data_IF_782658615702
#
_entry.id   IF_782658615702
#
_cell.length_a   1.000
_cell.length_b   1.000
_cell.length_c   1.000
_cell.angle_alpha   90.00
_cell.angle_beta   90.00
_cell.angle_gamma   90.00
#
_symmetry.space_group_name_H-M   'P 1'
#
loop_
_entity.id
_entity.type
_entity.pdbx_description
1 polymer ?
#
# COMPACT_ATOMS: atom_id res chain seq x y z
N UNK A 1 13.13 -9.58 -6.05
CA UNK A 1 14.10 -8.73 -5.18
C UNK A 1 15.22 -8.39 -5.82
N UNK A 2 15.45 -6.97 -5.74
CA UNK A 2 16.29 -6.29 -5.65
C UNK A 2 16.80 -5.15 -4.61
N UNK A 3 17.23 -5.63 -3.75
CA UNK A 3 17.92 -4.56 -3.13
C UNK A 3 19.53 -3.90 -4.20
N UNK A 4 19.59 -2.79 -4.32
CA UNK A 4 20.60 -2.34 -4.92
C UNK A 4 21.91 -2.54 -3.57
N UNK A 5 22.65 -3.53 -3.58
CA UNK A 5 23.95 -4.14 -2.75
C UNK A 5 24.71 -3.40 -3.68
N UNK A 6 25.75 -2.56 -2.97
CA UNK A 6 26.86 -1.83 -3.43
C UNK A 6 28.38 -3.04 -2.92
N UNK A 7 27.72 -3.99 -2.07
CA UNK A 7 28.89 -4.96 -1.49
C UNK A 7 29.59 -5.66 -2.60
N UNK A 8 30.76 -5.41 -2.63
CA UNK A 8 31.55 -5.31 -3.96
C UNK A 8 31.96 -4.66 -5.14
N UNK A 9 30.83 -3.17 -5.28
CA UNK A 9 31.70 -2.08 -5.76
C UNK A 9 32.72 -1.46 -5.78
N UNK A 10 34.08 -0.94 -5.88
CA UNK A 10 34.67 -0.12 -5.74
C UNK A 10 34.56 1.35 -4.73
N UNK A 11 33.02 1.54 -4.95
CA UNK A 11 32.36 2.82 -3.79
C UNK A 11 32.95 2.69 -2.32
N UNK A 12 32.70 1.33 -1.92
CA UNK A 12 32.82 0.72 -0.91
C UNK A 12 33.91 0.71 -0.36
N UNK A 13 35.15 0.62 -1.25
CA UNK A 13 36.10 0.52 -0.70
C UNK A 13 36.90 2.13 0.01
N UNK A 14 36.11 2.72 -0.74
CA UNK A 14 36.44 4.13 -0.34
C UNK A 14 35.11 4.77 0.65
N UNK A 15 34.07 4.07 0.53
CA UNK A 15 32.98 4.42 1.95
C UNK A 15 32.77 3.26 3.26
N UNK A 16 34.09 3.04 3.94
CA UNK A 16 33.61 2.35 5.00
C UNK A 16 32.48 2.48 5.74
N UNK A 17 31.95 1.46 6.39
CA UNK A 17 30.67 1.56 7.23
C UNK A 17 29.69 2.08 6.44
N UNK A 18 29.29 2.15 5.71
CA UNK A 18 27.71 2.59 5.14
C UNK A 18 27.25 1.17 4.85
N UNK A 19 26.07 1.42 5.27
CA UNK A 19 24.36 0.48 5.70
C UNK A 19 24.59 -0.21 4.05
N UNK A 20 24.74 0.21 3.16
CA UNK A 20 24.35 0.02 1.64
C UNK A 20 26.00 -0.79 0.93
N UNK A 21 26.90 -0.91 1.85
CA UNK A 21 28.17 -1.61 1.69
C UNK A 21 28.16 -2.82 2.50
N UNK A 22 27.33 -3.05 3.68
CA UNK A 22 27.29 -3.88 4.78
C UNK A 22 26.67 -5.24 3.72
N UNK A 23 26.88 -6.48 4.09
CA UNK A 23 26.15 -7.61 4.06
C UNK A 23 25.44 -8.08 4.98
N UNK A 24 24.67 -7.33 5.79
CA UNK A 24 23.56 -7.72 6.96
C UNK A 24 22.22 -8.66 6.06
N UNK A 25 22.43 -9.63 6.08
CA UNK A 25 21.07 -10.86 6.26
C UNK A 25 20.13 -10.27 6.97
N UNK A 26 19.46 -9.20 7.27
CA UNK A 26 18.45 -8.53 7.58
C UNK A 26 17.07 -10.27 6.91
N UNK A 27 16.66 -10.46 8.15
CA UNK A 27 15.55 -11.64 7.95
C UNK A 27 14.52 -10.94 7.07
N UNK A 28 13.63 -11.25 5.57
CA UNK A 28 12.97 -10.39 5.31
C UNK A 28 11.79 -10.16 6.28
N UNK A 29 11.80 -8.42 6.25
CA UNK A 29 10.63 -8.15 7.57
C UNK A 29 9.49 -8.59 6.48
N UNK A 30 8.25 -9.10 7.52
CA UNK A 30 7.09 -9.54 7.06
C UNK A 30 6.38 -8.22 6.11
N UNK A 31 6.02 -8.34 5.06
CA UNK A 31 5.40 -7.24 4.93
C UNK A 31 4.15 -6.85 5.48
N UNK A 32 4.39 -5.60 4.79
CA UNK A 32 3.34 -4.98 6.06
C UNK A 32 1.74 -5.41 5.38
N UNK A 33 0.82 -5.15 6.70
CA UNK A 33 -0.95 -5.25 6.53
C UNK A 33 -1.08 -4.47 7.46
N UNK A 34 -2.65 -3.87 6.53
CA UNK A 34 -3.01 -3.25 7.50
C UNK A 34 -3.52 -3.71 8.90
N UNK A 35 -3.44 -3.61 10.28
CA UNK A 35 -3.81 -4.06 11.80
C UNK A 35 -5.52 -4.48 11.70
N UNK A 36 -5.57 -5.46 11.66
CA UNK A 36 -7.30 -5.64 12.13
C UNK A 36 -7.33 -5.66 13.54
N UNK A 37 -6.17 -5.94 14.66
CA UNK A 37 -6.35 -6.74 15.94
C UNK A 37 -7.58 -5.59 16.55
N UNK A 38 -8.21 -4.90 16.09
CA UNK A 38 -9.45 -4.50 16.90
C UNK A 38 -11.04 -4.61 16.41
N UNK A 39 -10.42 -5.22 15.36
CA UNK A 39 -12.15 -5.94 15.08
C UNK A 39 -11.76 -7.30 15.85
N UNK A 40 -13.21 -7.91 16.10
CA UNK A 40 -13.77 -9.23 16.76
C UNK A 40 -13.21 -10.17 15.15
N UNK A 41 -12.90 -11.08 15.85
CA UNK A 41 -12.39 -12.53 14.53
C UNK A 41 -14.09 -13.26 14.29
N UNK A 42 -14.41 -12.19 13.32
CA UNK A 42 -14.88 -12.72 12.73
C UNK A 42 -15.02 -12.79 11.23
N UNK A 43 -15.52 -13.73 10.07
CA UNK A 43 -15.16 -13.37 8.72
C UNK A 43 -16.54 -13.16 7.76
N UNK A 44 -16.05 -12.19 6.75
CA UNK A 44 -17.00 -11.90 5.84
C UNK A 44 -17.56 -12.87 5.03
N UNK A 45 -18.86 -12.28 4.68
CA UNK A 45 -18.99 -12.88 3.61
C UNK A 45 -18.43 -12.95 2.07
N UNK A 46 -18.63 -13.89 1.37
CA UNK A 46 -17.63 -13.61 0.09
C UNK A 46 -18.19 -12.29 -0.79
N UNK A 47 -16.77 -12.16 -1.47
CA UNK A 47 -16.83 -10.43 -2.22
C UNK A 47 -16.36 -9.58 -0.59
N UNK A 48 -16.62 -9.63 0.14
CA UNK A 48 -16.50 -8.65 1.57
C UNK A 48 -15.11 -8.53 1.95
N UNK A 49 -15.29 -7.42 2.76
CA UNK A 49 -13.52 -7.47 3.22
C UNK A 49 -14.05 -6.69 4.67
N UNK A 50 -13.33 -7.24 5.99
CA UNK A 50 -13.54 -6.11 7.12
C UNK A 50 -12.90 -4.54 7.01
N UNK A 51 -13.67 -3.93 7.32
CA UNK A 51 -12.99 -2.63 7.48
C UNK A 51 -12.46 -2.45 8.59
N UNK A 52 -11.36 -1.56 8.45
CA UNK A 52 -9.99 -1.57 9.63
C UNK A 52 -10.86 -0.23 10.61
N UNK A 53 -11.94 0.53 9.83
CA UNK A 53 -12.16 1.56 10.83
C UNK A 53 -13.13 1.21 11.71
N UNK A 54 -14.26 0.28 11.46
CA UNK A 54 -15.90 0.08 11.74
C UNK A 54 -16.00 -1.47 12.02
N UNK A 55 -15.37 -2.22 11.74
CA UNK A 55 -15.08 -3.63 12.04
C UNK A 55 -16.25 -4.35 11.21
N UNK A 56 -16.90 -3.65 10.21
CA UNK A 56 -18.14 -4.10 9.42
C UNK A 56 -17.56 -4.38 8.29
N UNK A 57 -18.36 -5.52 7.51
CA UNK A 57 -17.73 -6.29 6.42
C UNK A 57 -19.14 -5.27 5.09
N UNK A 58 -17.87 -4.86 4.14
CA UNK A 58 -17.96 -4.04 3.11
C UNK A 58 -17.58 -4.60 2.22
N UNK A 59 -18.21 -3.87 1.06
CA UNK A 59 -17.65 -4.04 -0.59
C UNK A 59 -17.10 -3.09 -0.91
N UNK A 60 -15.30 -3.07 -0.37
CA UNK A 60 -14.39 -2.03 -0.92
C UNK A 60 -14.31 -1.83 -2.77
N UNK A 61 -13.61 -0.70 -2.49
CA UNK A 61 -13.04 -0.07 -3.63
C UNK A 61 -11.82 -0.49 -4.12
N UNK A 62 -11.48 -1.36 -4.62
CA UNK A 62 -10.24 -2.16 -4.76
C UNK A 62 -9.18 -2.74 -5.33
N UNK A 63 -7.92 -2.54 -5.49
CA UNK A 63 -6.99 -3.08 -6.73
C UNK A 63 -5.96 -3.14 -6.15
N UNK A 64 -4.93 -2.92 -7.58
CA UNK A 64 -3.37 -2.94 -6.93
C UNK A 64 -2.91 -1.56 -7.05
N UNK A 65 -1.98 -1.00 -6.50
CA UNK A 65 -1.03 -0.14 -6.70
C UNK A 65 0.45 -0.28 -7.07
N UNK A 66 0.67 0.15 -8.43
CA UNK A 66 2.36 -0.07 -8.63
C UNK A 66 2.86 1.30 -8.45
N UNK A 67 3.76 1.25 -7.69
CA UNK A 67 5.11 1.99 -7.29
C UNK A 67 6.17 2.06 -8.33
N UNK A 68 6.65 2.84 -9.09
CA UNK A 68 7.61 2.48 -10.22
C UNK A 68 9.44 3.03 -9.51
N UNK A 69 9.27 3.39 -8.81
CA UNK A 69 10.30 4.01 -8.14
C UNK A 69 10.41 4.19 -6.43
N UNK A 70 10.28 3.53 -6.11
CA UNK A 70 10.17 4.12 -4.24
C UNK A 70 11.45 4.32 -3.91
N UNK A 71 11.49 5.40 -3.01
CA UNK A 71 12.96 5.67 -2.43
C UNK A 71 13.46 4.80 -1.22
N UNK A 72 12.56 3.78 -0.67
CA UNK A 72 12.40 2.41 -0.25
C UNK A 72 12.29 1.26 -0.53
N UNK A 73 12.69 -0.07 0.22
CA UNK A 73 12.66 -1.08 -0.07
C UNK A 73 11.82 -2.32 0.67
N UNK A 74 11.94 -1.53 2.16
CA UNK A 74 11.79 -2.39 3.23
C UNK A 74 10.09 -2.64 2.88
N UNK A 75 9.67 -3.42 2.58
CA UNK A 75 8.12 -3.65 2.59
C UNK A 75 7.38 -3.85 3.73
N UNK A 76 8.18 -4.12 4.82
CA UNK A 76 7.83 -4.18 6.39
C UNK A 76 7.62 -2.79 7.48
N UNK A 77 7.94 -1.55 6.11
CA UNK A 77 8.15 -0.34 6.87
C UNK A 77 6.62 0.32 7.53
N UNK A 78 6.24 -0.31 8.71
CA UNK A 78 5.11 -0.03 8.85
C UNK A 78 4.34 1.99 9.03
N UNK A 79 6.00 2.16 9.31
CA UNK A 79 5.57 4.33 9.03
C UNK A 79 4.98 4.56 7.89
N UNK A 80 5.76 3.92 6.84
CA UNK A 80 5.99 4.41 5.52
C UNK A 80 4.26 4.06 4.72
N UNK A 81 3.97 2.95 5.12
CA UNK A 81 2.49 2.02 4.77
C UNK A 81 1.52 3.14 5.39
N UNK A 82 1.53 2.92 6.58
CA UNK A 82 0.38 3.81 7.55
C UNK A 82 0.47 5.39 6.96
N UNK A 83 1.55 6.23 6.95
CA UNK A 83 1.59 7.12 6.13
C UNK A 83 0.54 7.27 4.72
N UNK A 84 0.91 6.31 3.86
CA UNK A 84 0.33 6.23 2.67
C UNK A 84 -1.32 5.72 2.83
N UNK A 85 -2.02 5.23 3.64
CA UNK A 85 -3.28 4.95 4.14
C UNK A 85 -3.65 5.86 4.43
N UNK A 86 -3.15 7.03 5.12
CA UNK A 86 -3.46 8.45 6.02
C UNK A 86 -3.51 8.99 4.72
N UNK A 87 -2.60 9.45 4.28
CA UNK A 87 -2.39 9.99 3.03
C UNK A 87 -4.13 9.50 1.78
N UNK A 88 -4.40 8.25 1.42
CA UNK A 88 -5.35 8.16 0.82
C UNK A 88 -6.81 8.37 1.45
N UNK A 89 -6.81 7.75 2.54
CA UNK A 89 -8.65 8.55 3.04
C UNK A 89 -8.59 10.10 3.42
N UNK A 90 -7.72 11.13 3.89
CA UNK A 90 -7.87 12.26 3.64
C UNK A 90 -7.56 12.53 1.65
N UNK A 91 -7.38 11.99 1.08
CA UNK A 91 -6.69 13.13 -0.14
C UNK A 91 -8.23 12.40 -1.16
N UNK A 92 -8.40 11.37 -1.14
CA UNK A 92 -9.80 10.36 -1.62
C UNK A 92 -11.05 10.87 -0.99
N UNK A 93 -11.11 11.90 0.18
CA UNK A 93 -11.84 12.10 1.09
C UNK A 93 -13.21 10.72 1.67
N UNK A 94 -12.27 10.26 2.12
CA UNK A 94 -12.72 8.60 3.11
C UNK A 94 -12.79 9.03 4.20
N UNK A 95 -13.49 8.41 5.09
CA UNK A 95 -13.34 8.30 5.90
C UNK A 95 -11.80 7.76 7.34
N UNK A 96 -11.90 9.04 8.31
CA UNK A 96 -9.91 8.10 8.56
C UNK A 96 -10.18 6.99 9.31
N UNK A 97 -8.84 6.10 8.25
CA UNK A 97 -8.95 4.37 8.64
C UNK A 97 -9.14 3.55 7.95
N UNK A 98 -10.25 4.40 7.03
CA UNK A 98 -11.29 3.17 5.71
C UNK A 98 -10.50 2.93 4.60
N UNK A 99 -9.03 2.57 4.91
CA UNK A 99 -7.97 2.15 4.07
C UNK A 99 -7.19 0.99 4.55
N UNK A 100 -7.38 -0.52 3.97
CA UNK A 100 -6.43 -1.31 4.22
C UNK A 100 -5.62 -1.51 2.92
N UNK A 101 -4.21 -1.80 3.48
CA UNK A 101 -3.15 -2.24 2.75
C UNK A 101 -2.67 -3.27 3.04
N UNK A 102 -2.08 -4.46 1.69
CA UNK A 102 -1.56 -5.55 2.03
C UNK A 102 -0.85 -6.32 0.93
N UNK A 103 -0.11 -7.13 1.60
CA UNK A 103 0.87 -7.48 0.41
C UNK A 103 1.57 -6.76 -0.13
N UNK A 104 2.41 -5.85 0.45
CA UNK A 104 3.45 -5.06 -0.20
C UNK A 104 4.75 -6.12 -0.76
N UNK A 105 4.89 -6.29 -2.41
CA UNK A 105 6.17 -6.67 -2.90
C UNK A 105 7.03 -6.05 -4.14
N UNK A 106 7.96 -6.42 -4.25
CA UNK A 106 8.17 -6.12 -5.74
C UNK A 106 8.20 -7.23 -6.69
N UNK A 107 8.27 -6.59 -7.51
CA UNK A 107 7.39 -7.65 -9.17
C UNK A 107 9.00 -7.88 -9.56
N UNK A 108 9.00 -8.32 -10.70
CA UNK A 108 9.73 -8.63 -12.30
C UNK A 108 10.55 -7.70 -12.74
N UNK A 109 9.73 -6.49 -12.67
CA UNK A 109 10.21 -4.91 -13.18
C UNK A 109 10.66 -3.81 -11.94
N UNK A 110 10.74 -4.53 -10.85
CA UNK A 110 11.10 -3.88 -9.65
C UNK A 110 10.12 -2.88 -8.86
N UNK A 111 8.93 -2.83 -9.90
CA UNK A 111 7.99 -2.18 -8.99
C UNK A 111 7.10 -2.56 -8.00
N UNK A 112 6.99 -1.69 -6.87
CA UNK A 112 6.90 -2.39 -5.29
C UNK A 112 4.86 -2.10 -5.76
N UNK A 113 4.15 -3.33 -5.30
CA UNK A 113 2.83 -3.57 -5.48
C UNK A 113 2.58 -3.75 -4.65
N UNK A 114 1.35 -2.98 -4.20
CA UNK A 114 0.43 -3.11 -3.13
C UNK A 114 -0.91 -3.36 -3.27
N UNK A 115 -1.51 -3.97 -2.70
CA UNK A 115 -2.83 -4.14 -2.75
C UNK A 115 -3.63 -3.59 -1.76
N UNK A 116 -4.80 -2.43 -2.65
CA UNK A 116 -5.16 -1.40 -1.83
C UNK A 116 -6.92 -1.90 -1.28
N UNK A 117 -7.24 -1.72 -0.28
CA UNK A 117 -8.95 -1.64 -0.40
C UNK A 117 -9.32 -0.71 0.41
N UNK A 118 -10.05 0.47 -0.31
CA UNK A 118 -10.76 1.79 0.09
C UNK A 118 -12.48 1.08 0.89
N UNK A 119 -12.92 1.53 1.81
CA UNK A 119 -14.08 1.29 2.45
C UNK A 119 -15.01 2.30 2.32
N UNK A 120 -16.42 1.86 1.92
CA UNK A 120 -17.38 3.03 2.11
C UNK A 120 -17.85 3.53 3.94
N UNK A 121 -17.93 4.70 3.84
CA UNK A 121 -18.40 5.29 5.33
C UNK A 121 -19.82 4.94 5.87
N UNK A 122 -20.91 5.42 5.30
CA UNK A 122 -22.06 5.29 4.87
C UNK A 122 -23.57 3.47 4.60
N UNK A 123 -22.54 2.63 4.36
CA UNK A 123 -23.07 1.27 4.49
C UNK A 123 -22.09 0.50 3.61
N UNK A 124 -22.54 -0.98 3.28
CA UNK A 124 -21.63 -2.01 2.63
C UNK A 124 -21.50 -1.88 1.11
N UNK A 125 -21.66 -0.20 0.73
CA UNK A 125 -21.40 0.18 -0.81
C UNK A 125 -20.89 1.47 -0.49
N UNK A 126 -20.09 1.64 -2.07
CA UNK A 126 -20.17 3.09 -2.64
C UNK A 126 -21.08 3.34 -3.90
N UNK A 127 -21.61 4.69 -3.44
CA UNK A 127 -21.91 4.95 -4.27
C UNK A 127 -21.72 5.36 -5.92
N UNK A 128 -22.07 5.01 -6.98
CA UNK A 128 -21.84 5.27 -8.25
C UNK A 128 -20.69 6.34 -8.49
N UNK A 129 -21.41 7.28 -8.33
CA UNK A 129 -20.19 9.10 -8.30
C UNK A 129 -19.17 8.72 -7.49
N UNK A 130 -19.21 8.15 -6.29
CA UNK A 130 -17.73 7.82 -5.11
C UNK A 130 -17.15 6.87 -5.72
N UNK A 131 -17.42 5.71 -6.35
CA UNK A 131 -17.09 4.58 -7.62
C UNK A 131 -15.80 5.56 -8.48
N UNK A 132 -16.92 6.80 -9.40
CA UNK A 132 -16.39 7.17 -10.54
C UNK A 132 -15.22 8.30 -10.08
N UNK A 133 -14.98 9.25 -8.81
CA UNK A 133 -14.49 9.94 -8.14
C UNK A 133 -12.87 9.54 -7.87
N UNK A 134 -12.99 8.30 -7.23
CA UNK A 134 -12.05 7.90 -6.59
C UNK A 134 -11.44 7.02 -7.68
N UNK A 135 -12.11 6.49 -8.59
CA UNK A 135 -11.59 5.93 -9.91
C UNK A 135 -10.86 7.01 -10.76
N UNK A 136 -11.22 8.04 -11.15
CA UNK A 136 -10.49 8.79 -11.98
C UNK A 136 -9.69 9.54 -11.29
N UNK A 137 -9.68 9.45 -9.91
CA UNK A 137 -8.32 10.11 -9.37
C UNK A 137 -7.29 9.56 -8.98
N UNK A 138 -7.60 7.71 -8.98
CA UNK A 138 -6.47 6.90 -8.54
C UNK A 138 -5.81 6.47 -10.51
N UNK A 139 -6.77 6.45 -11.40
CA UNK A 139 -6.37 6.33 -12.48
C UNK A 139 -5.43 7.36 -13.24
N UNK A 140 -6.14 9.05 -13.08
CA UNK A 140 -5.33 10.22 -13.64
C UNK A 140 -4.39 10.60 -12.64
N UNK A 141 -3.94 9.53 -11.68
CA UNK A 141 -2.71 10.43 -10.86
C UNK A 141 -3.01 11.41 -10.41
N UNK A 142 -4.40 11.94 -9.83
CA UNK A 142 -4.58 13.27 -9.21
C UNK A 142 -4.15 13.03 -8.12
N UNK A 143 -4.46 11.79 -7.04
CA UNK A 143 -3.94 11.71 -6.20
C UNK A 143 -2.37 11.72 -5.92
N UNK A 144 -1.85 12.39 -5.32
CA UNK A 144 -0.14 12.14 -4.75
C UNK A 144 -0.12 11.49 -3.66
N UNK A 145 0.88 10.49 -3.69
CA UNK A 145 1.08 9.45 -2.65
C UNK A 145 2.25 10.47 -1.72
N UNK A 146 2.71 9.71 -0.45
CA UNK A 146 3.80 10.42 0.11
C UNK A 146 5.18 10.03 -0.68
N UNK A 147 6.19 11.45 -0.57
CA UNK A 147 7.26 11.22 -1.60
C UNK A 147 8.18 10.00 -2.00
N UNK A 148 7.73 9.42 -0.80
CA UNK A 148 9.17 8.16 -0.80
C UNK A 148 8.52 6.76 -1.90
N UNK A 149 7.14 6.90 -1.98
CA UNK A 149 6.62 5.95 -2.76
C UNK A 149 6.77 6.10 -4.41
N UNK A 150 7.10 7.91 -4.29
CA UNK A 150 7.37 8.09 -5.88
C UNK A 150 6.07 7.65 -7.02
N UNK A 151 6.15 7.73 -8.00
CA UNK A 151 5.31 7.34 -9.21
C UNK A 151 4.38 6.29 -9.34
N UNK A 152 3.12 6.51 -9.62
CA UNK A 152 2.36 5.04 -9.24
C UNK A 152 1.89 4.86 -10.46
N UNK A 153 1.08 4.03 -10.75
CA UNK A 153 -0.03 3.55 -11.18
C UNK A 153 -1.71 2.71 -10.94
N UNK A 154 -2.14 2.69 -10.95
CA UNK A 154 -3.38 1.86 -10.20
C UNK A 154 -4.23 0.85 -11.47
N UNK A 155 -4.47 -0.47 -10.99
CA UNK A 155 -5.44 -1.32 -11.71
C UNK A 155 -6.49 -1.65 -10.30
N UNK A 156 -7.57 -1.32 -10.83
CA UNK A 156 -8.95 -1.41 -10.11
C UNK A 156 -9.20 -2.59 -10.56
N UNK A 157 -9.49 -3.61 -9.64
CA UNK A 157 -10.81 -4.46 -9.76
C UNK A 157 -12.04 -3.96 -10.37
N UNK A 158 -12.98 -5.54 -10.71
CA UNK A 158 -14.02 -4.60 -11.05
C UNK A 158 -14.99 -4.49 -9.11
N UNK A 159 -15.66 -3.72 -9.48
CA UNK A 159 -16.76 -3.39 -8.93
C UNK A 159 -18.05 -3.67 -8.83
N UNK A 160 -18.42 -4.63 -7.74
CA UNK A 160 -19.97 -5.11 -7.88
C UNK A 160 -20.99 -4.42 -7.86
#
# INVERSE_FOLDING_TARGET
>A
MASFRLAGNPVCDHLPNTAYCNVTQHAPSRAYTTSLVKCFSGACPPEQSMSPQSCGCAYPYQGVMYFRAPFFADVGNGTAFQELESKLWTKLELSPGSVALQDPFFNSDSYMQVQVKLFPSGGPYFNRTEVMRIGFDLSNQTFKPPKEFGPYYFIASPYP
#
